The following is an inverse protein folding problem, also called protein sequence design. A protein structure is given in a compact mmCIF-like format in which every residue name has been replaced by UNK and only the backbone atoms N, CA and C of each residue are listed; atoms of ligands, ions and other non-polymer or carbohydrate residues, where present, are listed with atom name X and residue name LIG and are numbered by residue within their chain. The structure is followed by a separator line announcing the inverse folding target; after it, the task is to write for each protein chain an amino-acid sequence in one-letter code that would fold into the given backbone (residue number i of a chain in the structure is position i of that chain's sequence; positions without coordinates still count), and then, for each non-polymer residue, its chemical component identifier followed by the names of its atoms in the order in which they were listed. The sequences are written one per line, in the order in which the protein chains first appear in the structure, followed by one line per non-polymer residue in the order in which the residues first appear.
data_IF_251771869224
#
_entry.id   IF_251771869224
#
_cell.length_a   1.000
_cell.length_b   1.000
_cell.length_c   1.000
_cell.angle_alpha   90.00
_cell.angle_beta   90.00
_cell.angle_gamma   90.00
#
_symmetry.space_group_name_H-M   'P 1'
#
loop_
_entity.id
_entity.type
_entity.pdbx_description
1 polymer ?
#
# COMPACT_ATOMS: atom_id res chain seq x y z
N UNK A 1 -13.85 27.95 -37.66
CA UNK A 1 -14.02 27.78 -35.82
C UNK A 1 -15.16 27.03 -35.38
N UNK A 2 -14.20 25.78 -34.80
CA UNK A 2 -13.87 25.53 -33.35
C UNK A 2 -14.43 25.93 -32.19
N UNK A 3 -15.09 25.36 -31.08
CA UNK A 3 -14.32 24.18 -30.56
C UNK A 3 -15.75 23.29 -30.18
N UNK A 4 -15.96 22.28 -30.50
CA UNK A 4 -16.57 21.13 -29.47
C UNK A 4 -15.78 21.19 -28.42
N UNK A 5 -16.69 21.18 -26.91
CA UNK A 5 -16.02 20.91 -25.73
C UNK A 5 -16.30 19.26 -25.59
N UNK A 6 -15.31 18.56 -25.70
CA UNK A 6 -15.27 17.27 -25.99
C UNK A 6 -15.67 16.33 -24.43
N UNK A 7 -17.09 15.89 -24.73
CA UNK A 7 -16.96 15.22 -23.87
C UNK A 7 -15.65 14.22 -22.80
N UNK A 8 -15.57 14.48 -21.42
CA UNK A 8 -14.37 14.05 -20.87
C UNK A 8 -15.16 14.12 -19.34
N UNK A 9 -14.72 12.65 -18.81
CA UNK A 9 -15.02 12.24 -17.52
C UNK A 9 -16.68 11.84 -16.91
N UNK A 10 -17.11 10.75 -17.42
CA UNK A 10 -17.05 9.48 -16.44
C UNK A 10 -16.63 9.35 -15.65
N UNK A 11 -16.88 8.36 -14.83
CA UNK A 11 -16.09 8.20 -13.18
C UNK A 11 -16.02 9.16 -12.33
N UNK A 12 -17.25 9.23 -11.47
CA UNK A 12 -17.05 9.54 -10.43
C UNK A 12 -16.00 8.67 -9.26
N UNK A 13 -15.18 9.88 -8.78
CA UNK A 13 -14.05 9.80 -7.76
C UNK A 13 -14.50 8.40 -6.26
N UNK A 14 -14.00 7.93 -5.96
CA UNK A 14 -14.21 6.49 -5.31
C UNK A 14 -14.20 7.67 -4.14
N UNK A 15 -15.38 8.10 -3.46
CA UNK A 15 -15.84 8.92 -2.27
C UNK A 15 -15.04 8.56 -1.11
N UNK A 16 -14.47 9.54 -0.67
CA UNK A 16 -13.99 9.88 0.93
C UNK A 16 -14.52 8.50 1.48
N UNK A 17 -15.57 8.01 1.86
CA UNK A 17 -16.29 6.96 2.79
C UNK A 17 -14.84 5.77 2.47
N UNK A 18 -13.88 5.45 1.56
CA UNK A 18 -12.90 4.28 1.18
C UNK A 18 -11.52 4.32 1.81
N UNK A 19 -11.66 5.76 2.25
CA UNK A 19 -10.14 6.08 3.20
C UNK A 19 -10.26 5.56 5.00
N UNK A 20 -9.16 4.87 5.44
CA UNK A 20 -9.86 4.67 6.80
C UNK A 20 -9.30 6.06 7.72
N UNK A 21 -9.45 6.44 8.80
CA UNK A 21 -9.71 7.65 9.42
C UNK A 21 -7.77 7.85 9.52
N UNK A 22 -6.91 7.26 9.92
CA UNK A 22 -5.59 7.57 9.71
C UNK A 22 -5.62 7.92 8.38
N UNK A 23 -5.95 7.48 7.07
CA UNK A 23 -5.30 7.82 5.77
C UNK A 23 -6.32 9.89 5.53
N UNK A 24 -7.25 9.61 6.09
CA UNK A 24 -7.94 11.05 6.06
C UNK A 24 -7.16 12.19 6.95
N UNK A 25 -6.88 11.56 7.74
CA UNK A 25 -6.09 12.80 8.93
C UNK A 25 -4.73 13.22 8.02
N UNK A 26 -4.07 12.11 7.52
CA UNK A 26 -2.65 12.19 6.63
C UNK A 26 -3.05 13.15 5.84
N UNK A 27 -4.44 12.61 4.89
CA UNK A 27 -4.66 13.46 3.82
C UNK A 27 -4.66 15.57 4.03
N UNK A 28 -5.68 15.66 5.19
CA UNK A 28 -5.94 16.77 5.43
C UNK A 28 -4.38 17.43 6.22
N UNK A 29 -3.68 16.89 6.77
CA UNK A 29 -2.23 17.28 6.97
C UNK A 29 -1.38 17.78 6.37
N UNK A 30 -1.30 17.16 5.01
CA UNK A 30 -0.56 17.48 3.70
C UNK A 30 -1.53 18.18 2.50
N UNK A 31 -2.77 18.51 3.25
CA UNK A 31 -3.64 19.85 2.52
C UNK A 31 -3.23 21.01 3.32
N UNK A 32 -3.17 20.87 4.39
CA UNK A 32 -3.01 22.03 5.38
C UNK A 32 -1.49 22.91 4.83
N UNK A 33 -0.40 21.99 4.51
CA UNK A 33 0.54 22.14 4.33
C UNK A 33 0.54 22.72 2.37
N UNK A 34 0.03 22.36 1.56
CA UNK A 34 -0.15 22.85 0.24
C UNK A 34 -1.52 24.11 0.19
N UNK A 35 -2.11 23.84 1.15
CA UNK A 35 -3.26 25.12 0.62
C UNK A 35 -2.85 26.60 0.42
N UNK A 36 -1.58 27.06 0.93
CA UNK A 36 -1.05 28.25 0.68
C UNK A 36 -0.67 28.11 -1.47
N UNK A 37 -0.45 27.12 -1.26
CA UNK A 37 -0.02 26.92 -3.41
C UNK A 37 -1.20 27.22 -3.76
N UNK A 38 -2.30 26.41 -3.41
CA UNK A 38 -3.73 26.17 -4.06
C UNK A 38 -4.47 27.07 -4.26
N UNK A 39 -4.59 27.75 -2.92
CA UNK A 39 -5.48 29.18 -2.61
C UNK A 39 -4.61 30.48 -2.99
N UNK A 40 -3.73 30.61 -2.53
CA UNK A 40 -2.89 31.62 -2.18
C UNK A 40 -1.93 32.57 -3.18
N UNK A 41 -1.75 31.04 -4.37
CA UNK A 41 -0.92 31.01 -5.49
C UNK A 41 0.60 31.48 -4.79
N UNK A 42 0.91 31.00 -3.54
CA UNK A 42 2.23 31.04 -2.79
C UNK A 42 3.13 29.80 -3.90
N UNK A 43 4.66 30.59 -3.61
CA UNK A 43 5.25 29.34 -4.75
C UNK A 43 5.85 28.13 -3.93
N UNK A 44 5.84 27.10 -5.15
CA UNK A 44 6.23 25.65 -4.26
C UNK A 44 7.41 25.81 -3.96
N UNK A 45 8.42 26.66 -4.20
CA UNK A 45 9.68 26.57 -3.67
C UNK A 45 10.05 27.33 -2.28
N UNK A 46 8.90 28.20 -1.84
CA UNK A 46 8.42 28.47 -0.86
C UNK A 46 7.94 27.99 0.13
N UNK A 47 6.74 26.85 0.29
CA UNK A 47 6.58 26.14 0.53
C UNK A 47 7.33 24.74 1.08
N UNK A 48 8.27 24.36 -0.29
CA UNK A 48 9.02 23.31 0.44
C UNK A 48 10.20 23.79 1.42
N UNK A 49 10.63 25.26 1.17
CA UNK A 49 11.68 25.52 2.59
C UNK A 49 10.92 25.95 3.47
N UNK A 50 9.89 26.58 3.83
CA UNK A 50 9.15 26.17 4.93
C UNK A 50 8.73 25.15 5.57
N UNK A 51 8.90 24.31 5.04
CA UNK A 51 7.97 23.31 5.83
C UNK A 51 9.39 22.04 5.28
N UNK A 52 10.34 22.42 5.12
CA UNK A 52 11.31 21.31 5.09
C UNK A 52 11.57 20.46 3.98
N UNK A 53 10.46 20.11 2.95
CA UNK A 53 10.60 19.10 2.14
C UNK A 53 11.59 19.29 0.77
N UNK A 54 11.60 18.35 0.17
CA UNK A 54 12.06 18.30 -1.19
C UNK A 54 11.25 19.17 -2.01
N UNK A 55 11.46 19.90 -2.73
CA UNK A 55 10.36 20.47 -4.17
C UNK A 55 9.67 19.59 -4.70
N UNK A 56 10.52 18.26 -5.41
CA UNK A 56 9.81 17.20 -6.03
C UNK A 56 8.55 16.86 -5.31
N UNK A 57 9.08 16.36 -3.85
CA UNK A 57 7.71 15.95 -3.05
C UNK A 57 6.41 16.95 -2.98
N UNK A 58 6.54 18.23 -3.03
CA UNK A 58 5.67 19.72 -3.15
C UNK A 58 5.03 19.22 -4.44
N UNK A 59 5.30 19.37 -5.34
CA UNK A 59 5.24 19.18 -6.63
C UNK A 59 4.68 17.67 -6.88
N UNK A 60 5.00 16.85 -6.71
CA UNK A 60 4.26 15.69 -6.46
C UNK A 60 2.78 15.52 -6.22
N UNK A 61 2.44 16.03 -4.75
CA UNK A 61 1.66 16.41 -4.17
C UNK A 61 0.57 17.08 -4.69
N UNK A 62 1.37 18.37 -5.47
CA UNK A 62 -0.20 19.26 -5.72
C UNK A 62 -0.51 18.95 -7.29
N UNK A 63 0.30 17.69 -7.95
CA UNK A 63 -0.15 17.13 -9.18
C UNK A 63 -1.28 15.86 -8.71
N UNK A 64 -1.09 15.35 -7.90
CA UNK A 64 -1.61 13.99 -7.25
C UNK A 64 -3.42 14.64 -6.61
N UNK A 65 -3.22 16.09 -6.17
CA UNK A 65 -4.25 16.73 -5.79
C UNK A 65 -5.05 17.46 -6.69
N UNK A 66 -4.48 17.62 -8.05
CA UNK A 66 -5.11 17.93 -8.80
C UNK A 66 -6.06 16.74 -10.11
N UNK A 67 -5.26 15.49 -9.84
CA UNK A 67 -5.79 14.80 -10.31
C UNK A 67 -6.53 14.30 -9.65
N UNK A 68 -6.68 13.71 -8.54
CA UNK A 68 -7.11 12.96 -7.85
C UNK A 68 -7.57 13.52 -6.01
N UNK A 69 -7.97 15.10 -6.19
CA UNK A 69 -8.55 15.73 -4.87
C UNK A 69 -7.57 15.05 -3.55
N UNK A 70 -8.75 15.45 -2.83
CA UNK A 70 -7.81 14.94 -1.36
C UNK A 70 -7.76 13.35 -0.91
N UNK A 71 -8.01 12.65 -1.74
CA UNK A 71 -7.75 10.83 -1.76
C UNK A 71 -6.24 11.25 -2.90
N UNK A 72 -6.03 11.69 -3.52
CA UNK A 72 -3.92 12.18 -3.99
C UNK A 72 -3.28 12.26 -2.87
N UNK A 73 -3.89 12.93 -1.82
CA UNK A 73 -2.41 13.12 -0.91
C UNK A 73 -3.00 12.46 0.12
N UNK A 74 -3.80 11.45 0.16
CA UNK A 74 -3.63 10.37 1.37
C UNK A 74 -2.48 9.16 0.69
N UNK A 75 -1.43 8.90 1.95
CA UNK A 75 -0.82 7.74 1.27
C UNK A 75 -1.03 6.95 0.77
N UNK A 76 -1.80 6.22 -0.46
CA UNK A 76 -1.60 5.22 -0.94
C UNK A 76 -0.95 4.39 -0.43
N UNK A 77 -0.82 2.99 0.68
CA UNK A 77 -0.23 2.66 0.80
C UNK A 77 0.67 1.70 -0.47
N UNK A 78 1.57 1.63 -0.62
CA UNK A 78 2.47 1.53 -1.43
C UNK A 78 1.83 0.08 -1.95
N UNK A 79 1.37 -0.21 -2.79
CA UNK A 79 0.93 -1.49 -3.84
C UNK A 79 1.68 -2.92 -3.50
N UNK A 80 3.27 -2.70 -3.45
CA UNK A 80 4.05 -3.20 -3.24
C UNK A 80 4.84 -3.27 -1.95
N UNK A 81 3.87 -3.04 -1.00
CA UNK A 81 3.49 -3.91 0.72
C UNK A 81 2.46 -4.48 1.01
N UNK A 82 2.68 -6.28 -0.15
CA UNK A 82 1.66 -6.94 -0.41
C UNK A 82 2.03 -7.54 -1.32
N UNK A 83 2.35 -6.72 -2.58
CA UNK A 83 1.93 -7.45 -3.63
C UNK A 83 3.72 -8.49 -3.84
N UNK A 84 3.63 -9.74 -4.02
CA UNK A 84 4.92 -10.96 -4.03
C UNK A 84 5.12 -10.95 -4.95
N UNK A 85 6.81 -9.92 -5.00
CA UNK A 85 7.69 -9.76 -5.58
C UNK A 85 8.08 -11.54 -5.96
N UNK A 86 7.88 -12.35 -6.59
CA UNK A 86 8.71 -13.37 -6.95
C UNK A 86 8.65 -14.80 -5.88
N UNK A 87 6.93 -15.00 -6.03
CA UNK A 87 6.30 -16.12 -4.82
C UNK A 87 5.14 -16.21 -5.26
N UNK A 88 4.56 -17.28 -6.43
CA UNK A 88 3.53 -17.48 -7.07
C UNK A 88 2.31 -17.83 -5.44
N UNK A 89 1.20 -16.94 -6.16
CA UNK A 89 0.09 -16.59 -5.10
C UNK A 89 -0.41 -18.09 -4.63
N UNK A 90 -0.19 -19.29 -5.30
CA UNK A 90 -0.40 -20.90 -4.59
C UNK A 90 0.37 -21.27 -3.35
N UNK A 91 1.96 -20.49 -3.66
CA UNK A 91 3.10 -21.18 -2.63
C UNK A 91 2.56 -20.30 -1.40
N UNK A 92 2.01 -19.21 -1.38
CA UNK A 92 1.65 -18.24 -0.17
C UNK A 92 0.56 -18.64 0.43
N UNK A 93 -0.34 -19.40 -0.41
CA UNK A 93 -1.31 -20.04 0.25
C UNK A 93 -1.03 -21.20 0.91
N UNK A 94 -0.37 -21.94 0.55
CA UNK A 94 0.17 -23.06 1.14
C UNK A 94 0.76 -22.92 2.44
N UNK A 95 1.71 -21.88 2.46
CA UNK A 95 2.52 -21.55 3.85
C UNK A 95 1.27 -20.76 4.85
N UNK A 96 0.29 -20.50 4.83
CA UNK A 96 -0.75 -19.89 5.31
C UNK A 96 -1.30 -20.98 5.70
N UNK A 97 -1.87 -22.06 4.93
CA UNK A 97 -2.48 -23.30 5.79
C UNK A 97 -1.85 -23.64 6.85
N UNK A 98 -0.54 -24.24 6.03
CA UNK A 98 1.07 -24.84 7.11
C UNK A 98 0.50 -24.34 8.59
N UNK A 99 1.01 -22.82 8.19
CA UNK A 99 1.02 -21.93 9.59
C UNK A 99 -0.23 -22.27 10.46
N UNK A 100 -1.48 -22.50 9.91
CA UNK A 100 -2.22 -22.32 10.95
C UNK A 100 -2.75 -24.03 11.18
N UNK A 101 -2.10 -25.27 10.82
CA UNK A 101 -2.70 -26.35 10.66
C UNK A 101 -1.97 -26.80 12.36
N UNK A 102 -2.73 -27.46 13.66
CA UNK A 102 -2.52 -28.42 14.48
C UNK A 102 -1.91 -29.65 14.23
N UNK A 103 -0.85 -30.21 15.01
CA UNK A 103 0.30 -29.00 15.68
C UNK A 103 0.85 -28.07 15.03
N UNK A 104 1.05 -26.92 15.62
CA UNK A 104 1.98 -26.09 15.18
C UNK A 104 3.07 -26.07 14.45
N UNK A 105 3.42 -26.35 13.36
CA UNK A 105 4.96 -26.52 12.52
C UNK A 105 5.48 -25.53 13.09
N UNK A 106 6.96 -25.97 13.33
CA UNK A 106 8.27 -24.43 13.50
C UNK A 106 7.90 -23.96 11.98
N UNK A 107 8.48 -22.33 11.92
CA UNK A 107 8.48 -21.83 10.34
C UNK A 107 10.00 -22.03 9.86
N UNK A 108 10.45 -22.71 10.61
CA UNK A 108 11.87 -23.95 9.89
C UNK A 108 11.53 -24.87 9.02
N UNK A 109 10.44 -25.57 9.60
CA UNK A 109 10.22 -27.00 9.13
C UNK A 109 9.20 -26.48 8.22
N UNK A 110 8.49 -25.36 7.86
CA UNK A 110 7.44 -24.93 6.60
C UNK A 110 8.66 -24.32 5.80
N UNK A 111 9.45 -23.68 6.33
CA UNK A 111 10.50 -23.16 5.37
C UNK A 111 10.79 -24.20 4.21
N UNK A 112 11.63 -24.95 5.08
CA UNK A 112 12.43 -26.67 4.55
C UNK A 112 11.16 -27.17 3.73
N UNK A 113 9.73 -27.75 4.12
CA UNK A 113 8.96 -27.94 2.99
C UNK A 113 8.67 -27.31 2.40
N UNK A 114 8.53 -25.66 2.21
CA UNK A 114 8.02 -24.99 1.47
C UNK A 114 9.28 -25.17 0.21
N UNK A 115 10.41 -25.20 0.36
CA UNK A 115 11.70 -24.73 -0.08
C UNK A 115 11.96 -25.87 -1.73
N UNK A 116 11.56 -27.19 -0.99
CA UNK A 116 11.40 -28.47 -1.66
C UNK A 116 10.07 -28.38 -2.92
N UNK A 117 9.19 -27.93 -2.39
CA UNK A 117 8.01 -27.34 -3.35
C UNK A 117 8.60 -26.72 -4.38
N UNK A 118 8.94 -25.46 -4.03
CA UNK A 118 9.24 -24.60 -5.06
C UNK A 118 10.38 -25.32 -6.01
N UNK A 119 11.36 -25.93 -5.30
CA UNK A 119 12.33 -26.51 -6.75
C UNK A 119 11.18 -27.63 -7.31
N UNK A 120 10.43 -28.60 -6.50
CA UNK A 120 9.84 -29.46 -7.75
C UNK A 120 8.84 -28.94 -8.58
N UNK A 121 8.44 -27.35 -8.50
CA UNK A 121 7.50 -27.26 -9.05
C UNK A 121 8.09 -25.87 -10.19
N UNK A 122 9.44 -26.07 -10.04
CA UNK A 122 10.81 -24.77 -11.08
C UNK A 122 10.64 -23.55 -10.15
N UNK A 123 9.67 -23.11 -9.37
CA UNK A 123 9.48 -22.03 -8.54
C UNK A 123 10.89 -21.24 -7.95
N UNK A 124 10.92 -20.06 -7.83
CA UNK A 124 12.17 -19.65 -7.17
C UNK A 124 11.59 -19.76 -5.74
N UNK A 125 12.82 -20.68 -4.90
CA UNK A 125 13.03 -20.64 -3.58
C UNK A 125 12.50 -19.43 -2.78
N UNK A 126 11.28 -19.56 -1.76
CA UNK A 126 11.16 -18.72 -0.47
C UNK A 126 12.52 -18.46 0.15
N UNK A 127 12.49 -17.31 0.45
CA UNK A 127 13.53 -16.42 1.39
C UNK A 127 12.97 -16.88 2.81
N UNK A 128 13.73 -17.52 4.06
CA UNK A 128 13.41 -17.43 5.35
C UNK A 128 12.70 -16.35 6.07
N UNK A 129 13.14 -15.07 6.07
CA UNK A 129 12.33 -13.71 6.44
C UNK A 129 11.04 -13.54 5.89
N UNK A 130 10.82 -14.53 4.27
CA UNK A 130 9.24 -13.71 3.52
C UNK A 130 8.18 -15.15 4.00
N UNK A 131 8.74 -16.34 4.52
CA UNK A 131 8.28 -17.73 5.00
C UNK A 131 7.81 -17.11 6.47
N UNK A 132 8.70 -16.47 7.26
CA UNK A 132 8.05 -16.06 8.89
C UNK A 132 7.60 -14.36 9.00
N UNK A 133 7.56 -13.66 8.14
CA UNK A 133 6.44 -12.71 7.52
C UNK A 133 4.86 -12.98 7.58
N UNK A 134 4.69 -13.98 6.34
CA UNK A 134 3.59 -14.97 6.19
C UNK A 134 3.36 -15.29 7.68
N UNK A 135 4.07 -16.46 8.17
CA UNK A 135 3.48 -17.02 9.48
C UNK A 135 3.36 -15.96 10.32
N UNK A 136 4.14 -15.32 10.21
CA UNK A 136 3.87 -14.42 11.78
C UNK A 136 2.27 -13.64 11.34
N UNK A 137 2.23 -13.02 10.45
CA UNK A 137 0.17 -12.38 10.45
C UNK A 137 -0.47 -13.37 9.98
N UNK A 138 -0.31 -14.59 9.16
CA UNK A 138 -1.52 -15.63 9.45
C UNK A 138 -1.73 -16.41 11.14
N UNK A 139 -0.43 -16.26 11.80
CA UNK A 139 -0.69 -16.29 13.70
C UNK A 139 -1.90 -15.40 14.10
N UNK A 140 -0.97 -14.16 13.79
CA UNK A 140 -1.90 -13.23 14.73
C UNK A 140 -3.52 -12.65 13.96
N UNK A 141 -3.41 -13.06 13.07
CA UNK A 141 -4.48 -12.94 12.60
C UNK A 141 -6.03 -13.75 13.23
N UNK A 142 -5.38 -14.99 13.54
CA UNK A 142 -6.21 -15.80 14.21
C UNK A 142 -5.99 -15.81 16.20
N UNK A 143 -4.89 -15.07 17.05
CA UNK A 143 -5.03 -14.53 17.61
C UNK A 143 -5.55 -14.01 18.22
N UNK A 144 -6.43 -12.89 17.41
CA UNK A 144 -7.69 -12.07 18.16
C UNK A 144 -8.79 -12.56 18.27
N UNK A 145 -9.13 -13.36 17.29
CA UNK A 145 -10.47 -14.35 17.01
C UNK A 145 -10.69 -15.39 18.35
N UNK A 146 -9.83 -15.90 18.92
CA UNK A 146 -9.88 -16.79 20.03
C UNK A 146 -9.86 -15.97 21.57
N UNK A 147 -10.15 -14.60 21.59
CA UNK A 147 -10.20 -13.81 22.85
C UNK A 147 -11.69 -13.04 23.09
N UNK A 148 -12.47 -13.68 21.92
CA UNK A 148 -14.14 -12.99 22.78
C UNK A 148 -14.95 -14.39 22.89
#
# INVERSE_FOLDING_TARGET
MQLAFHDVMTEQPPLLPTLSEAQRAQALERFVILRPALEEGVPQTQIARTYHLPLSTVQRWIKRYREHGLIGLARQQRSDRGKPRGMPSKLVQLIERLALQTPLRSVTAIHRQMTEVAKLKGWKPPSYSRVYQIVCFARESYDTLDFI
#
